data_IF_601902625735
#
_entry.id   IF_601902625735
#
_cell.length_a   1.000
_cell.length_b   1.000
_cell.length_c   1.000
_cell.angle_alpha   90.00
_cell.angle_beta   90.00
_cell.angle_gamma   90.00
#
_symmetry.space_group_name_H-M   'P 1'
#
loop_
_entity.id
_entity.type
_entity.pdbx_description
1 polymer ?
#
# COMPACT_ATOMS: atom_id res chain seq x y z
N UNK A 1 0.19 23.73 -11.94
CA UNK A 1 0.94 22.90 -11.46
C UNK A 1 0.68 22.85 -10.37
N UNK A 2 0.66 21.28 -9.73
CA UNK A 2 0.06 20.82 -8.67
C UNK A 2 1.16 20.42 -7.65
N UNK A 3 1.14 21.24 -6.83
CA UNK A 3 2.13 20.76 -5.44
C UNK A 3 2.16 19.75 -4.63
N UNK A 4 3.31 18.63 -4.60
CA UNK A 4 2.86 17.11 -4.07
C UNK A 4 3.52 17.43 -2.30
N UNK A 5 2.79 16.88 -1.78
CA UNK A 5 3.67 16.31 -0.35
C UNK A 5 3.69 14.82 -0.44
N UNK A 6 5.11 14.35 -0.50
CA UNK A 6 5.31 13.16 -0.67
C UNK A 6 5.54 12.01 0.51
N UNK A 7 4.49 11.44 1.81
CA UNK A 7 4.59 10.84 2.67
C UNK A 7 5.52 9.59 2.49
N UNK A 8 7.29 8.65 2.79
CA UNK A 8 7.83 8.45 2.17
C UNK A 8 8.33 8.25 1.34
N UNK A 9 9.00 9.37 1.15
CA UNK A 9 9.59 10.09 0.02
C UNK A 9 11.03 8.97 -0.60
N UNK A 10 11.46 8.32 0.75
CA UNK A 10 13.15 7.95 0.35
C UNK A 10 12.44 6.34 0.00
N UNK A 11 11.04 5.88 0.56
CA UNK A 11 10.76 4.60 -0.78
C UNK A 11 10.61 4.60 -2.22
N UNK A 12 10.45 3.32 -2.59
CA UNK A 12 10.19 2.83 -3.78
C UNK A 12 9.21 3.51 -4.24
N UNK A 13 7.61 3.38 -3.66
CA UNK A 13 6.63 4.76 -4.28
C UNK A 13 7.01 5.90 -4.52
N UNK A 14 7.77 6.86 -3.22
CA UNK A 14 8.20 8.07 -3.26
C UNK A 14 8.97 7.85 -4.12
N UNK A 15 10.14 7.32 -4.93
CA UNK A 15 11.59 7.70 -5.99
C UNK A 15 10.39 7.59 -6.98
N UNK A 16 9.52 6.31 -7.32
CA UNK A 16 9.00 6.65 -8.60
C UNK A 16 7.93 8.00 -8.35
N UNK A 17 7.58 7.99 -7.43
CA UNK A 17 6.51 9.96 -7.65
C UNK A 17 7.61 10.73 -7.67
N UNK A 18 9.20 10.99 -7.35
CA UNK A 18 9.81 11.91 -7.64
C UNK A 18 10.12 11.87 -9.57
N UNK A 19 10.43 10.42 -10.08
CA UNK A 19 10.68 10.15 -11.24
C UNK A 19 9.63 10.93 -11.92
N UNK A 20 8.22 10.53 -11.56
CA UNK A 20 7.18 11.57 -12.53
C UNK A 20 7.07 12.65 -12.39
N UNK A 21 7.72 13.35 -11.37
CA UNK A 21 7.58 14.92 -10.96
C UNK A 21 8.93 15.21 -12.14
N UNK A 22 9.85 14.64 -12.11
CA UNK A 22 10.98 15.07 -12.84
C UNK A 22 10.82 14.83 -14.74
N UNK A 23 9.72 14.22 -14.64
CA UNK A 23 9.39 13.93 -16.26
C UNK A 23 8.31 14.82 -16.65
N UNK A 24 7.81 15.37 -15.74
CA UNK A 24 6.79 16.52 -15.69
C UNK A 24 6.86 17.74 -15.59
N UNK A 25 7.54 18.05 -15.54
CA UNK A 25 7.98 19.51 -14.73
C UNK A 25 7.29 20.44 -14.21
N UNK A 26 6.67 20.70 -15.80
CA UNK A 26 5.30 21.96 -15.61
C UNK A 26 4.19 21.48 -15.31
N UNK A 27 3.94 20.45 -14.89
CA UNK A 27 2.54 19.91 -14.16
C UNK A 27 2.53 19.54 -12.97
N UNK A 28 4.02 19.38 -12.23
CA UNK A 28 3.78 18.29 -10.82
C UNK A 28 5.10 19.56 -10.23
N UNK A 29 5.57 19.63 -8.51
CA UNK A 29 6.32 20.42 -7.91
C UNK A 29 6.39 19.59 -6.86
N UNK A 30 7.18 19.28 -5.79
CA UNK A 30 7.56 18.93 -4.63
C UNK A 30 7.56 20.19 -3.18
N UNK A 31 6.33 20.37 -2.57
CA UNK A 31 5.70 21.26 -1.22
C UNK A 31 6.65 20.37 0.09
N UNK A 32 6.69 19.33 -0.08
CA UNK A 32 7.07 18.89 1.32
C UNK A 32 6.83 17.40 1.29
N UNK A 33 7.85 16.85 1.97
CA UNK A 33 8.85 15.63 1.93
C UNK A 33 8.92 15.19 3.14
N UNK A 34 8.29 13.56 3.55
CA UNK A 34 8.63 13.04 4.63
C UNK A 34 9.66 11.56 4.25
N UNK A 35 10.88 11.85 4.95
CA UNK A 35 11.48 10.58 5.19
C UNK A 35 11.61 9.72 5.92
N UNK A 36 12.28 8.72 6.30
CA UNK A 36 11.95 7.65 7.44
C UNK A 36 13.50 8.08 8.31
N UNK A 37 14.67 7.21 7.58
CA UNK A 37 15.60 7.30 8.96
C UNK A 37 16.59 7.58 7.91
N UNK A 38 16.46 7.53 6.63
CA UNK A 38 17.63 7.92 5.63
C UNK A 38 17.89 9.50 5.20
N UNK A 39 18.93 9.62 5.94
CA UNK A 39 19.30 11.19 5.91
C UNK A 39 19.50 11.70 4.90
N UNK A 40 20.56 10.66 4.23
CA UNK A 40 21.56 11.10 3.08
C UNK A 40 20.43 11.08 1.90
N UNK A 41 19.48 10.02 1.50
CA UNK A 41 18.26 10.45 0.45
C UNK A 41 17.37 11.22 0.67
N UNK A 42 17.32 11.98 2.14
CA UNK A 42 16.43 13.08 2.56
C UNK A 42 17.11 14.26 1.84
N UNK A 43 18.20 14.16 2.20
CA UNK A 43 19.16 15.28 2.14
C UNK A 43 19.71 15.50 0.27
N UNK A 44 20.08 14.58 -0.33
CA UNK A 44 19.87 14.82 -1.52
C UNK A 44 18.66 15.40 -2.20
N UNK A 45 16.96 14.44 -2.07
CA UNK A 45 15.99 15.37 -2.30
C UNK A 45 15.64 16.18 -2.20
N UNK A 46 15.84 17.10 -0.66
CA UNK A 46 15.66 18.26 -0.54
C UNK A 46 16.41 19.01 -1.31
N UNK A 47 17.97 19.00 -1.60
CA UNK A 47 18.77 19.80 -2.43
C UNK A 47 18.22 20.00 -3.83
N UNK A 48 17.91 19.05 -4.02
CA UNK A 48 17.58 18.78 -5.65
C UNK A 48 15.82 19.26 -6.01
N UNK A 49 14.92 19.45 -5.08
CA UNK A 49 13.59 19.44 -5.30
C UNK A 49 13.06 20.86 -4.32
N UNK A 50 13.97 21.14 -3.11
CA UNK A 50 13.95 22.48 -2.53
C UNK A 50 12.20 22.48 -2.04
N UNK A 51 11.98 21.54 -1.35
CA UNK A 51 10.65 21.21 -0.48
C UNK A 51 10.20 22.45 0.77
N UNK A 52 9.31 22.89 0.39
CA UNK A 52 9.00 24.05 2.02
C UNK A 52 9.62 23.31 3.11
N UNK A 53 9.06 21.83 3.32
CA UNK A 53 9.20 21.19 4.53
C UNK A 53 9.57 19.72 4.64
N UNK A 54 10.81 18.85 5.76
CA UNK A 54 11.08 18.01 5.61
C UNK A 54 10.95 16.93 6.53
N UNK A 55 10.35 16.24 6.94
CA UNK A 55 10.34 15.40 8.14
C UNK A 55 11.14 14.13 7.88
N UNK A 56 11.79 14.18 9.32
CA UNK A 56 12.64 12.95 9.38
C UNK A 56 11.58 12.05 10.65
N UNK A 57 12.53 10.37 10.91
CA UNK A 57 11.44 9.98 11.80
C UNK A 57 11.67 10.43 13.26
N UNK A 58 13.22 11.12 13.45
CA UNK A 58 13.64 11.13 15.14
C UNK A 58 13.99 12.73 15.24
N UNK A 59 14.26 13.22 15.83
CA UNK A 59 14.58 14.47 15.81
C UNK A 59 16.48 14.85 15.85
N UNK A 60 17.17 13.89 16.40
CA UNK A 60 18.55 13.40 15.58
C UNK A 60 18.66 13.62 14.28
N UNK A 61 17.68 12.75 13.79
CA UNK A 61 17.87 13.09 12.09
C UNK A 61 17.62 14.14 11.57
N UNK A 62 16.76 14.92 12.23
CA UNK A 62 16.09 15.93 11.61
C UNK A 62 17.20 16.89 11.61
N UNK A 63 17.98 17.01 13.07
CA UNK A 63 18.51 17.88 13.32
C UNK A 63 20.20 18.08 12.25
N UNK A 64 20.31 16.71 12.20
CA UNK A 64 21.10 15.96 11.15
C UNK A 64 21.32 16.41 9.52
N UNK A 65 20.08 16.33 8.95
CA UNK A 65 19.34 16.79 8.30
C UNK A 65 19.80 18.23 7.81
N UNK A 66 19.10 19.20 8.95
CA UNK A 66 19.24 20.70 8.86
C UNK A 66 20.70 21.14 9.45
N UNK A 67 21.50 20.44 10.25
CA UNK A 67 22.81 20.79 10.06
C UNK A 67 23.48 20.91 8.10
N UNK A 68 23.18 19.66 7.79
CA UNK A 68 23.61 19.49 6.37
C UNK A 68 23.37 20.73 5.73
N UNK A 69 21.69 20.61 5.04
CA UNK A 69 21.47 21.67 5.11
C UNK A 69 21.88 23.12 5.16
N UNK A 70 22.26 23.72 5.69
CA UNK A 70 22.86 24.82 6.34
C UNK A 70 24.20 24.94 5.75
N UNK A 71 25.00 23.67 6.23
CA UNK A 71 26.40 23.69 5.28
C UNK A 71 26.33 23.79 3.98
N UNK A 72 25.65 22.98 3.12
CA UNK A 72 25.29 23.57 1.96
C UNK A 72 24.56 24.69 1.07
N UNK A 73 24.47 25.49 2.24
CA UNK A 73 23.97 26.98 1.92
C UNK A 73 22.48 26.66 1.53
N UNK A 74 21.81 26.02 2.03
CA UNK A 74 20.25 26.00 1.51
C UNK A 74 19.25 26.29 2.71
N UNK A 75 19.09 27.60 2.42
CA UNK A 75 18.39 28.11 3.68
C UNK A 75 16.48 27.97 3.26
N UNK A 76 16.18 27.83 3.97
CA UNK A 76 14.37 28.12 3.93
C UNK A 76 13.75 27.03 3.64
N UNK A 77 14.25 25.96 3.93
CA UNK A 77 14.04 24.25 4.28
C UNK A 77 13.85 24.19 5.94
N UNK A 78 12.18 24.00 5.90
CA UNK A 78 11.88 23.41 7.75
C UNK A 78 12.29 22.06 7.82
N UNK A 79 13.08 21.74 8.50
CA UNK A 79 13.12 20.22 8.87
C UNK A 79 12.22 20.28 10.18
N UNK A 80 11.46 19.43 9.97
CA UNK A 80 10.55 18.63 11.66
C UNK A 80 10.87 17.15 11.41
N UNK A 81 10.31 16.42 12.28
CA UNK A 81 10.76 15.15 12.99
C UNK A 81 9.43 14.54 13.79
N UNK A 82 9.33 13.10 13.44
CA UNK A 82 8.07 12.38 13.99
C UNK A 82 6.88 12.38 13.66
N UNK A 83 5.97 11.50 14.34
CA UNK A 83 4.43 11.50 13.81
C UNK A 83 3.75 12.80 13.68
N UNK A 84 3.98 14.67 14.21
CA UNK A 84 3.71 15.13 14.20
C UNK A 84 4.55 16.30 12.61
N UNK A 85 5.54 15.95 12.57
CA UNK A 85 6.26 15.99 11.60
C UNK A 85 5.74 15.87 10.33
N UNK A 86 5.78 14.54 10.30
CA UNK A 86 4.36 14.12 8.96
C UNK A 86 3.45 14.56 8.45
N UNK A 87 2.49 14.73 9.66
CA UNK A 87 1.24 15.56 9.76
C UNK A 87 1.35 16.86 9.08
N UNK A 88 2.18 17.68 9.52
CA UNK A 88 2.69 18.89 9.22
C UNK A 88 3.35 18.69 7.54
N UNK A 89 3.67 17.47 7.02
CA UNK A 89 3.88 17.69 5.78
C UNK A 89 2.90 17.64 4.88
N UNK A 90 1.81 16.89 5.92
CA UNK A 90 0.64 15.99 4.81
C UNK A 90 -0.23 17.36 4.54
N UNK A 91 -0.58 17.90 5.62
CA UNK A 91 -1.36 19.39 6.26
C UNK A 91 -1.14 20.47 5.27
N UNK A 92 0.27 20.60 4.57
CA UNK A 92 0.86 21.96 4.61
C UNK A 92 -0.21 22.14 3.70
N UNK A 93 -0.72 23.68 3.99
CA UNK A 93 -1.65 24.68 2.52
C UNK A 93 -0.86 24.27 1.46
N UNK A 94 0.21 24.67 1.10
CA UNK A 94 0.46 24.72 -0.27
C UNK A 94 0.81 23.47 -1.18
N UNK A 95 0.23 22.26 -0.61
CA UNK A 95 0.35 20.93 -1.30
C UNK A 95 -1.20 20.75 -1.23
N UNK A 96 -1.40 20.85 -2.95
CA UNK A 96 -2.58 20.64 -3.53
C UNK A 96 -2.64 18.87 -3.45
N UNK A 97 -2.12 18.13 -3.01
CA UNK A 97 -1.84 16.82 -2.86
C UNK A 97 -0.84 15.81 -2.50
N UNK A 98 -1.37 14.88 -1.50
CA UNK A 98 -0.72 14.12 -0.88
C UNK A 98 -0.74 12.31 -1.27
N UNK A 99 0.95 12.30 -1.90
CA UNK A 99 1.40 10.83 -1.84
C UNK A 99 1.45 9.81 -0.69
N UNK A 100 0.21 9.00 -0.15
CA UNK A 100 0.84 8.51 0.91
C UNK A 100 1.30 6.95 0.90
N UNK A 101 2.21 7.08 1.06
CA UNK A 101 3.66 5.69 0.67
C UNK A 101 4.33 5.43 2.15
N UNK A 102 3.96 5.60 3.47
CA UNK A 102 4.74 4.82 4.58
C UNK A 102 4.37 3.98 4.67
N UNK A 103 5.18 2.86 4.66
CA UNK A 103 4.71 1.21 5.12
C UNK A 103 4.04 1.36 6.20
N UNK A 104 2.87 0.62 6.85
CA UNK A 104 2.35 0.01 7.49
C UNK A 104 1.65 1.07 8.37
N UNK A 105 0.79 1.12 9.65
CA UNK A 105 -0.38 1.73 10.75
C UNK A 105 0.72 3.18 10.59
N UNK A 106 1.97 2.90 10.50
CA UNK A 106 3.10 4.51 10.78
C UNK A 106 2.78 5.64 9.79
N UNK A 107 1.77 5.60 8.90
CA UNK A 107 1.52 6.07 7.59
C UNK A 107 -0.39 6.90 8.20
N UNK A 108 -1.12 6.07 9.44
CA UNK A 108 -2.41 6.53 9.19
C UNK A 108 -2.75 7.48 9.65
N UNK A 109 -2.14 8.09 10.53
CA UNK A 109 -2.43 9.63 11.50
C UNK A 109 -2.28 10.72 10.61
N UNK A 110 -0.75 10.67 9.93
CA UNK A 110 -0.68 11.45 8.88
C UNK A 110 -1.79 11.60 7.33
N UNK A 111 -2.52 10.23 6.77
CA UNK A 111 -3.05 9.99 5.62
C UNK A 111 -4.45 10.76 6.27
N UNK A 112 -5.00 10.24 7.60
CA UNK A 112 -6.26 10.75 8.00
C UNK A 112 -6.45 11.98 8.05
N UNK A 113 -5.08 13.42 8.47
CA UNK A 113 -4.71 14.16 8.68
C UNK A 113 -5.19 15.37 7.34
N UNK A 114 -4.44 14.88 6.09
CA UNK A 114 -4.29 15.06 4.76
C UNK A 114 -6.04 15.18 4.50
N UNK A 115 -6.76 13.83 4.63
CA UNK A 115 -8.30 14.32 4.28
C UNK A 115 -9.04 14.66 4.60
N UNK A 116 -8.97 15.04 6.07
CA UNK A 116 -9.22 16.45 7.39
C UNK A 116 -8.97 17.32 6.41
N UNK A 117 -7.84 17.68 6.04
CA UNK A 117 -7.91 18.95 5.73
C UNK A 117 -7.97 19.06 4.41
N UNK A 118 -8.93 18.41 3.79
CA UNK A 118 -9.40 18.65 2.37
C UNK A 118 -8.58 18.51 1.54
N UNK A 119 -7.54 17.32 1.57
CA UNK A 119 -6.32 17.01 0.33
C UNK A 119 -6.82 15.92 -0.29
N UNK A 120 -7.01 15.56 -1.73
CA UNK A 120 -7.16 14.53 -2.40
C UNK A 120 -5.83 13.63 -2.38
N UNK A 121 -5.82 12.75 -1.72
CA UNK A 121 -4.79 11.28 -1.75
C UNK A 121 -4.49 10.05 -2.76
N UNK A 122 -3.13 10.35 -2.89
CA UNK A 122 -2.86 9.04 -4.04
C UNK A 122 -2.12 8.01 -2.83
N UNK A 123 -3.20 6.99 -2.59
CA UNK A 123 -2.62 6.03 -1.77
C UNK A 123 -1.85 4.58 -2.27
N UNK A 124 -0.87 4.56 -1.78
CA UNK A 124 -0.02 3.12 -1.82
C UNK A 124 -0.16 2.16 -0.80
N UNK A 125 -0.39 3.32 0.46
CA UNK A 125 -0.10 2.43 2.10
C UNK A 125 -1.67 1.72 2.24
N UNK A 126 -1.65 0.20 1.76
CA UNK A 126 -2.98 -0.91 2.17
C UNK A 126 -2.93 -0.80 3.62
N UNK A 127 -2.22 -0.50 4.27
CA UNK A 127 -2.77 -0.88 5.93
C UNK A 127 -3.04 -0.05 6.43
N UNK A 128 -3.34 1.14 5.56
CA UNK A 128 -3.85 2.49 6.00
C UNK A 128 -5.43 1.70 5.90
N UNK A 129 -5.98 1.61 4.91
CA UNK A 129 -7.28 0.66 4.59
C UNK A 129 -7.55 -0.21 4.92
N UNK A 130 -6.25 -1.62 5.10
CA UNK A 130 -6.96 -2.82 6.13
C UNK A 130 -7.27 -2.26 7.26
N UNK A 131 -6.41 -1.25 8.00
CA UNK A 131 -6.70 -1.05 9.58
C UNK A 131 -7.89 -0.11 10.11
N UNK A 132 -8.07 0.92 8.68
CA UNK A 132 -9.02 2.34 9.20
C UNK A 132 -9.83 2.94 8.23
N UNK A 133 -10.13 1.66 7.13
CA UNK A 133 -10.34 2.10 5.50
C UNK A 133 -11.97 2.79 5.84
N UNK A 134 -12.47 2.48 6.89
CA UNK A 134 -14.23 2.88 7.22
C UNK A 134 -14.10 4.01 7.47
N UNK A 135 -13.22 4.91 8.43
CA UNK A 135 -12.70 6.04 8.91
C UNK A 135 -12.21 6.82 7.65
N UNK A 136 -11.56 6.62 7.34
CA UNK A 136 -10.76 7.26 5.90
C UNK A 136 -11.81 7.43 4.54
N UNK A 137 -12.38 6.43 4.61
CA UNK A 137 -13.63 6.33 3.41
C UNK A 137 -14.70 7.71 3.78
N UNK A 138 -15.42 7.34 5.24
CA UNK A 138 -16.18 8.18 5.70
C UNK A 138 -15.84 9.27 5.74
N UNK A 139 -14.50 10.16 6.36
CA UNK A 139 -13.85 11.38 6.38
C UNK A 139 -13.48 12.21 4.92
N UNK A 140 -13.36 11.09 3.99
CA UNK A 140 -13.03 11.55 2.45
C UNK A 140 -14.84 11.67 1.84
N UNK A 141 -15.27 11.26 1.63
CA UNK A 141 -17.07 11.28 1.23
C UNK A 141 -17.67 13.31 2.01
N UNK A 142 -17.07 13.14 3.85
CA UNK A 142 -17.61 14.16 4.43
C UNK A 142 -16.57 15.17 3.37
N UNK A 143 -15.35 15.47 3.50
CA UNK A 143 -14.62 16.38 3.00
C UNK A 143 -15.13 16.55 1.59
N UNK A 144 -15.39 15.92 0.58
CA UNK A 144 -15.75 15.58 -1.02
C UNK A 144 -14.14 15.21 -1.35
N UNK A 145 -13.34 14.64 -1.25
CA UNK A 145 -11.92 14.97 -1.79
C UNK A 145 -11.49 13.41 -1.75
N UNK A 146 -10.80 13.00 -3.11
CA UNK A 146 -10.35 11.58 -3.60
C UNK A 146 -9.71 11.12 -2.92
N UNK A 147 -9.96 9.58 -2.37
CA UNK A 147 -9.19 9.01 -1.88
C UNK A 147 -8.37 7.62 -3.28
N UNK A 148 -7.09 8.06 -4.11
CA UNK A 148 -6.83 7.33 -5.54
C UNK A 148 -5.90 5.93 -5.36
N UNK A 149 -6.09 4.82 -5.79
CA UNK A 149 -5.50 3.92 -5.31
C UNK A 149 -4.40 4.07 -6.44
N UNK A 150 -2.91 4.30 -5.51
CA UNK A 150 -1.45 3.42 -6.11
C UNK A 150 -0.98 2.71 -6.49
N UNK A 151 -1.47 1.49 -5.62
CA UNK A 151 -1.69 -0.38 -5.53
C UNK A 151 -2.02 -0.38 -6.90
N UNK A 152 -1.63 -1.24 -7.62
CA UNK A 152 -1.42 -1.72 -9.35
C UNK A 152 -2.78 -2.12 -9.58
N UNK A 153 -3.28 -3.08 -8.31
CA UNK A 153 -4.37 -3.84 -8.95
C UNK A 153 -5.76 -3.01 -8.80
N UNK A 154 -5.57 -1.94 -7.52
CA UNK A 154 -6.37 -1.30 -7.21
C UNK A 154 -6.82 0.20 -8.12
N UNK A 155 -5.76 0.55 -8.69
CA UNK A 155 -5.68 1.39 -9.50
C UNK A 155 -6.26 0.79 -11.21
N UNK A 156 -6.10 -0.15 -11.42
CA UNK A 156 -6.21 -1.08 -12.72
C UNK A 156 -8.08 -1.13 -12.24
N UNK A 157 -9.12 -1.63 -11.02
CA UNK A 157 -10.19 -1.42 -10.80
C UNK A 157 -10.98 -0.31 -10.77
N UNK A 158 -10.06 0.85 -10.40
CA UNK A 158 -10.81 1.95 -10.05
C UNK A 158 -10.60 2.62 -11.93
N UNK A 159 -9.94 2.22 -12.71
CA UNK A 159 -9.87 2.73 -14.28
C UNK A 159 -10.83 1.79 -14.84
N UNK A 160 -11.22 0.65 -14.76
CA UNK A 160 -12.60 -0.20 -15.36
C UNK A 160 -13.54 0.43 -14.84
N UNK A 161 -13.61 0.70 -13.66
CA UNK A 161 -14.89 1.68 -12.85
C UNK A 161 -15.21 2.56 -13.21
N UNK A 162 -14.90 3.18 -14.43
CA UNK A 162 -15.05 4.34 -15.18
C UNK A 162 -16.02 4.26 -16.19
N UNK A 163 -16.42 3.04 -16.62
CA UNK A 163 -17.47 2.86 -17.51
C UNK A 163 -18.77 2.93 -17.54
N UNK A 164 -19.24 1.96 -16.10
CA UNK A 164 -20.39 1.35 -15.39
C UNK A 164 -20.45 2.68 -14.21
N UNK A 165 -21.94 2.19 -13.62
CA UNK A 165 -22.03 2.27 -12.44
C UNK A 165 -22.16 1.34 -11.08
N UNK A 166 -21.94 1.79 -9.58
CA UNK A 166 -21.79 0.93 -9.02
C UNK A 166 -22.39 -0.26 -8.57
N UNK A 167 -23.57 -0.23 -9.15
CA UNK A 167 -24.41 -0.71 -8.75
C UNK A 167 -24.43 -1.91 -10.23
N UNK A 168 -24.14 -1.55 -11.21
CA UNK A 168 -23.71 -2.22 -12.34
C UNK A 168 -22.55 -3.70 -12.32
N UNK A 169 -21.50 -3.08 -10.94
CA UNK A 169 -20.57 -4.07 -10.90
C UNK A 169 -21.21 -5.21 -10.19
N UNK A 170 -20.55 -6.61 -10.65
CA UNK A 170 -21.09 -7.96 -10.19
C UNK A 170 -19.55 -8.36 -9.42
N UNK A 171 -18.62 -8.62 -10.02
CA UNK A 171 -17.41 -8.79 -9.34
C UNK A 171 -16.29 -7.55 -9.48
N UNK A 172 -15.16 -7.64 -8.49
CA UNK A 172 -13.99 -7.23 -8.63
C UNK A 172 -12.99 -8.47 -8.56
N UNK A 173 -12.43 -9.20 -9.94
CA UNK A 173 -11.34 -9.82 -10.07
C UNK A 173 -9.65 -8.74 -9.48
N UNK A 174 -9.05 -9.41 -8.22
CA UNK A 174 -7.84 -9.13 -8.12
C UNK A 174 -6.84 -10.62 -8.71
N UNK A 175 -6.26 -9.90 -9.44
CA UNK A 175 -4.88 -10.69 -10.17
C UNK A 175 -3.73 -10.53 -8.90
N UNK A 176 -2.88 -12.11 -8.89
CA UNK A 176 -1.90 -12.40 -8.12
C UNK A 176 -1.02 -12.85 -9.03
N UNK A 177 0.53 -12.64 -8.77
CA UNK A 177 1.40 -13.51 -9.70
C UNK A 177 1.60 -15.20 -8.96
N UNK A 178 0.89 -14.96 -7.82
CA UNK A 178 0.81 -16.18 -6.89
C UNK A 178 2.11 -16.77 -6.08
N UNK A 179 3.05 -15.58 -6.22
CA UNK A 179 4.55 -15.49 -5.57
C UNK A 179 5.35 -16.82 -6.33
N UNK A 180 6.30 -16.76 -5.26
CA UNK A 180 7.72 -17.87 -5.87
C UNK A 180 7.47 -18.88 -5.31
N UNK A 181 6.58 -19.71 -4.86
CA UNK A 181 5.94 -20.89 -4.13
C UNK A 181 4.30 -21.34 -4.71
N UNK A 182 4.34 -21.02 -5.63
CA UNK A 182 3.21 -21.40 -6.60
C UNK A 182 3.08 -22.77 -6.68
N UNK A 183 4.05 -23.30 -6.93
CA UNK A 183 4.55 -24.60 -7.54
C UNK A 183 5.28 -25.64 -6.74
N UNK A 184 5.70 -25.18 -5.30
CA UNK A 184 6.53 -25.75 -4.31
C UNK A 184 5.83 -26.57 -4.21
N UNK A 185 5.82 -27.86 -3.78
CA UNK A 185 5.27 -28.88 -2.95
C UNK A 185 4.95 -28.52 -1.35
N UNK A 186 4.01 -29.13 -1.10
CA UNK A 186 3.35 -28.33 0.34
C UNK A 186 4.51 -28.62 1.64
N UNK A 187 4.93 -30.07 1.26
CA UNK A 187 5.58 -30.64 2.26
C UNK A 187 7.16 -29.83 2.05
N UNK A 188 7.43 -29.29 1.52
CA UNK A 188 8.69 -28.57 1.26
C UNK A 188 8.76 -27.08 2.15
N UNK A 189 7.25 -26.61 2.76
CA UNK A 189 7.08 -25.17 3.28
C UNK A 189 7.58 -24.87 4.44
N UNK A 190 7.82 -25.98 5.40
CA UNK A 190 8.21 -25.89 6.12
C UNK A 190 10.31 -25.46 5.61
N UNK A 191 10.70 -26.10 5.39
CA UNK A 191 11.92 -25.55 4.73
C UNK A 191 12.19 -24.29 3.88
N UNK A 192 11.40 -23.87 3.82
CA UNK A 192 11.14 -22.25 3.12
C UNK A 192 12.42 -21.18 3.88
N UNK A 193 13.35 -20.78 3.47
CA UNK A 193 13.88 -20.07 3.88
C UNK A 193 14.05 -18.21 3.25
N UNK A 194 14.07 -17.22 3.87
CA UNK A 194 13.69 -16.09 4.12
C UNK A 194 14.53 -15.33 2.32
N UNK A 195 15.95 -16.39 2.43
CA UNK A 195 16.57 -15.57 0.99
C UNK A 195 15.63 -16.33 -0.48
N UNK A 196 14.71 -17.46 -0.09
CA UNK A 196 13.51 -18.09 -1.31
C UNK A 196 12.88 -17.03 -0.98
N UNK A 197 12.21 -17.03 -0.21
CA UNK A 197 10.70 -15.99 -0.30
C UNK A 197 11.08 -14.31 -0.37
N UNK A 198 12.23 -13.91 -0.75
CA UNK A 198 12.40 -12.57 -1.00
C UNK A 198 12.75 -12.65 -2.50
N UNK A 199 12.74 -14.03 -3.52
CA UNK A 199 13.05 -13.62 -4.66
C UNK A 199 11.64 -13.71 -5.18
N UNK A 200 10.74 -12.37 -5.31
CA UNK A 200 9.69 -12.45 -6.26
C UNK A 200 10.07 -12.49 -7.85
N UNK A 201 8.97 -12.82 -8.36
CA UNK A 201 8.99 -13.75 -9.60
C UNK A 201 8.79 -12.75 -11.19
N UNK A 202 8.18 -11.27 -10.86
CA UNK A 202 7.92 -10.36 -11.69
C UNK A 202 8.07 -9.04 -11.00
N UNK A 203 7.89 -8.63 -9.79
CA UNK A 203 8.10 -7.62 -9.25
C UNK A 203 9.38 -7.69 -8.20
N UNK A 204 10.36 -6.06 -8.31
CA UNK A 204 11.29 -5.85 -7.21
C UNK A 204 10.41 -4.47 -6.15
N UNK A 205 10.29 -5.44 -4.97
CA UNK A 205 9.67 -4.60 -3.75
C UNK A 205 10.52 -4.40 -2.60
N UNK A 206 9.86 -4.19 -1.87
CA UNK A 206 9.88 -4.26 -0.34
C UNK A 206 10.41 -5.02 0.54
N UNK A 207 10.77 -6.16 1.32
CA UNK A 207 11.72 -6.69 2.28
C UNK A 207 10.08 -7.73 2.75
N UNK A 208 9.15 -6.59 3.04
CA UNK A 208 7.89 -7.15 3.75
C UNK A 208 6.86 -7.65 2.90
N UNK A 209 6.67 -7.17 2.25
CA UNK A 209 5.56 -7.33 0.76
C UNK A 209 5.97 -8.45 -0.24
N UNK A 210 7.27 -8.54 -0.12
CA UNK A 210 7.95 -9.54 -0.59
C UNK A 210 7.51 -10.73 0.02
N UNK A 211 7.41 -10.67 0.82
CA UNK A 211 7.16 -12.00 1.72
C UNK A 211 5.81 -12.24 2.00
N UNK A 212 4.51 -10.73 2.14
CA UNK A 212 3.45 -11.09 1.99
C UNK A 212 2.88 -11.55 0.66
N UNK A 213 3.36 -11.29 -0.47
CA UNK A 213 3.51 -11.81 -1.69
C UNK A 213 3.81 -13.42 -2.09
N UNK A 214 4.74 -13.93 -1.05
CA UNK A 214 5.22 -15.03 -1.25
C UNK A 214 3.53 -16.08 -0.11
N UNK A 215 3.30 -15.64 1.00
CA UNK A 215 2.24 -16.16 1.94
C UNK A 215 0.52 -15.78 0.86
N UNK A 216 0.60 -15.29 -0.13
CA UNK A 216 -0.57 -15.00 -0.61
C UNK A 216 -1.22 -13.86 0.11
N UNK A 217 -0.63 -13.23 1.38
CA UNK A 217 -1.37 -12.09 2.39
C UNK A 217 -1.51 -11.05 1.65
N UNK A 218 -0.56 -10.45 0.98
CA UNK A 218 -0.92 -9.49 -0.06
C UNK A 218 -1.90 -9.20 -0.54
N UNK A 219 -2.31 -10.32 -1.48
CA UNK A 219 -3.43 -10.44 -2.00
C UNK A 219 -4.77 -10.42 -1.03
N UNK A 220 -4.36 -10.90 0.08
CA UNK A 220 -5.28 -10.60 1.17
C UNK A 220 -5.49 -9.42 2.38
N UNK A 221 -4.90 -9.11 2.27
CA UNK A 221 -4.85 -7.11 2.53
C UNK A 221 -5.28 -6.43 1.18
N UNK A 222 -5.11 -6.79 0.34
CA UNK A 222 -6.03 -6.19 -1.03
C UNK A 222 -7.43 -6.52 -1.25
N UNK A 223 -7.93 -7.71 -0.99
CA UNK A 223 -9.42 -7.77 -0.86
C UNK A 223 -9.72 -7.01 0.18
N UNK A 224 -9.33 -6.60 1.67
CA UNK A 224 -10.13 -6.20 2.00
C UNK A 224 -9.70 -4.63 1.80
N UNK A 225 -8.72 -3.80 1.40
CA UNK A 225 -8.42 -2.46 0.40
C UNK A 225 -9.65 -2.37 -0.32
N UNK A 226 -9.95 -3.41 -1.40
CA UNK A 226 -10.77 -3.69 -2.33
C UNK A 226 -12.78 -3.25 -2.07
N UNK A 227 -12.45 -3.70 -0.83
CA UNK A 227 -13.86 -3.70 -0.08
C UNK A 227 -13.88 -2.03 0.30
N UNK A 228 -13.01 -1.63 0.57
CA UNK A 228 -13.27 -0.45 1.56
C UNK A 228 -13.18 0.75 0.40
N UNK A 229 -12.36 0.81 -0.64
CA UNK A 229 -11.85 1.65 -1.87
C UNK A 229 -13.43 1.68 -2.56
N UNK A 230 -13.91 0.52 -2.65
CA UNK A 230 -15.01 0.46 -3.89
C UNK A 230 -16.72 0.21 -3.60
N UNK A 231 -16.76 0.36 -2.27
CA UNK A 231 -17.69 0.03 -1.32
C UNK A 231 -18.18 -1.49 -1.86
N UNK A 232 -17.74 -2.41 -1.65
CA UNK A 232 -18.35 -3.54 -2.32
C UNK A 232 -17.84 -4.24 -1.21
N UNK A 233 -18.98 -5.43 -0.94
CA UNK A 233 -18.86 -6.67 -0.03
C UNK A 233 -17.96 -7.84 -0.34
N UNK A 234 -17.27 -8.10 0.16
CA UNK A 234 -15.93 -9.42 1.21
C UNK A 234 -16.14 -10.13 -0.71
N UNK A 235 -18.17 -10.74 -0.48
CA UNK A 235 -18.57 -12.10 -1.63
C UNK A 235 -18.15 -10.72 -2.83
N UNK A 236 -17.84 -9.79 -3.03
CA UNK A 236 -17.80 -9.65 -4.59
C UNK A 236 -16.38 -9.43 -4.92
N UNK A 237 -15.28 -9.87 -4.50
CA UNK A 237 -14.12 -10.12 -4.41
C UNK A 237 -13.44 -10.92 -4.91
N UNK A 238 -13.11 -11.44 -6.08
CA UNK A 238 -12.60 -12.92 -6.32
C UNK A 238 -11.04 -12.72 -6.78
N UNK A 239 -10.27 -13.42 -6.33
CA UNK A 239 -8.55 -13.50 -6.34
C UNK A 239 -8.13 -14.44 -7.89
N UNK A 240 -7.77 -14.22 -8.64
CA UNK A 240 -6.92 -15.10 -9.51
C UNK A 240 -5.88 -15.02 -9.57
N UNK A 241 -5.16 -15.99 -9.96
CA UNK A 241 -3.59 -16.35 -10.15
C UNK A 241 -3.32 -15.95 -11.62
N UNK A 242 -2.86 -14.64 -11.77
CA UNK A 242 -2.10 -14.16 -13.10
C UNK A 242 -0.52 -14.43 -13.01
N UNK A 243 0.20 -15.31 -13.50
CA UNK A 243 2.00 -15.43 -13.67
C UNK A 243 2.51 -14.25 -14.04
N UNK A 244 2.48 -13.78 -15.32
CA UNK A 244 2.42 -13.19 -15.81
C UNK A 244 2.46 -11.25 -15.37
N UNK A 245 1.37 -11.24 -14.48
CA UNK A 245 1.33 -10.11 -13.77
C UNK A 245 1.36 -8.98 -14.71
N UNK A 246 0.67 -9.35 -16.20
CA UNK A 246 0.28 -7.94 -17.07
C UNK A 246 -1.28 -7.59 -16.85
N UNK A 247 -2.01 -8.50 -16.86
CA UNK A 247 -3.56 -7.87 -16.06
C UNK A 247 -3.78 -7.63 -14.94
N UNK A 248 -3.35 -6.08 -14.43
CA UNK A 248 -3.84 -5.96 -13.18
C UNK A 248 -4.71 -6.62 -12.28
N UNK A 249 -5.91 -6.18 -12.59
CA UNK A 249 -7.07 -6.70 -12.27
C UNK A 249 -8.34 -6.53 -13.33
N UNK A 250 -9.57 -7.32 -13.09
CA UNK A 250 -10.18 -7.09 -13.88
C UNK A 250 -12.09 -6.85 -12.91
N UNK A 251 -12.85 -6.14 -13.73
CA UNK A 251 -14.35 -5.88 -12.98
C UNK A 251 -15.14 -6.64 -13.99
N UNK A 252 -16.07 -7.48 -13.39
CA UNK A 252 -17.46 -8.39 -14.38
C UNK A 252 -18.60 -7.40 -13.83
N UNK A 253 -19.27 -6.82 -14.74
CA UNK A 253 -20.33 -5.81 -14.70
C UNK A 253 -21.25 -7.53 -14.82
N UNK A 254 -22.85 -6.83 -14.30
CA UNK A 254 -24.04 -7.75 -14.15
C UNK A 254 -24.66 -8.18 -15.81
N UNK A 255 -24.34 -7.63 -16.45
CA UNK A 255 -24.14 -7.89 -18.35
C UNK A 255 -23.50 -9.06 -18.17
N UNK A 256 -22.31 -9.66 -18.08
CA UNK A 256 -21.84 -10.83 -17.83
C UNK A 256 -20.38 -10.03 -18.78
N UNK A 257 -20.31 -8.76 -18.78
CA UNK A 257 -19.31 -8.29 -19.67
C UNK A 257 -18.21 -8.50 -18.60
N UNK A 258 -16.94 -8.17 -18.72
CA UNK A 258 -15.54 -7.98 -18.30
C UNK A 258 -14.55 -7.09 -18.77
N UNK A 259 -14.32 -6.09 -17.89
CA UNK A 259 -12.72 -5.10 -18.49
C UNK A 259 -11.86 -5.58 -17.82
N UNK A 260 -10.73 -5.02 -18.22
CA UNK A 260 -9.36 -5.64 -17.27
C UNK A 260 -8.27 -4.38 -17.86
N UNK A 261 -7.43 -4.27 -17.08
CA UNK A 261 -6.94 -3.35 -17.50
C UNK A 261 -5.31 -4.00 -17.49
N UNK A 262 -4.68 -4.26 -18.48
CA UNK A 262 -3.13 -4.07 -19.21
C UNK A 262 -2.04 -3.20 -19.01
N UNK A 263 -1.43 -3.52 -18.43
CA UNK A 263 0.08 -2.02 -18.34
C UNK A 263 1.37 -3.14 -18.30
N UNK A 264 2.44 -2.53 -18.65
CA UNK A 264 3.58 -3.15 -17.69
C UNK A 264 3.71 -2.77 -16.99
N UNK A 265 4.51 -3.68 -15.66
CA UNK A 265 4.76 -4.10 -14.28
C UNK A 265 5.49 -2.98 -13.88
N UNK A 266 5.03 -1.41 -13.62
CA UNK A 266 5.79 -0.45 -13.75
C UNK A 266 5.13 0.65 -13.11
N UNK A 267 5.32 0.73 -11.40
CA UNK A 267 4.34 1.12 -10.32
C UNK A 267 4.56 2.86 -10.77
N UNK A 268 5.39 3.64 -11.79
CA UNK A 268 4.90 5.05 -12.28
C UNK A 268 3.44 5.11 -13.06
N UNK A 269 3.16 4.11 -13.72
CA UNK A 269 2.03 4.17 -14.31
C UNK A 269 0.87 4.50 -13.67
N UNK A 270 0.33 3.65 -12.42
CA UNK A 270 -0.25 3.67 -11.57
C UNK A 270 -0.76 4.98 -10.70
N UNK A 271 0.96 5.44 -10.14
CA UNK A 271 1.45 6.64 -9.99
C UNK A 271 1.15 7.88 -10.82
N UNK A 272 1.50 8.17 -12.16
CA UNK A 272 1.01 8.79 -13.24
C UNK A 272 -0.14 9.29 -12.76
N UNK A 273 -1.21 8.34 -12.76
CA UNK A 273 -2.57 7.85 -13.09
C UNK A 273 -3.18 8.49 -11.87
N UNK A 274 -2.43 8.32 -10.95
CA UNK A 274 -3.49 9.14 -9.56
C UNK A 274 -3.21 10.52 -9.67
N UNK A 275 -2.04 10.77 -9.85
CA UNK A 275 -1.62 12.20 -9.32
C UNK A 275 -2.37 12.92 -11.06
N UNK A 276 -2.70 12.61 -11.79
CA UNK A 276 -3.30 13.22 -13.00
C UNK A 276 -4.92 13.22 -13.09
N UNK A 277 -5.12 12.22 -12.77
CA UNK A 277 -6.94 11.72 -12.56
C UNK A 277 -7.53 13.24 -12.27
N UNK A 278 -8.64 13.24 -13.17
CA UNK A 278 -9.37 12.68 -14.05
C UNK A 278 -8.48 12.21 -15.51
N UNK A 279 -6.91 12.99 -15.63
CA UNK A 279 -6.50 13.10 -17.17
C UNK A 279 -5.44 11.84 -17.20
N UNK A 280 -5.22 11.65 -18.64
CA UNK A 280 -4.35 10.65 -18.60
C UNK A 280 -3.38 11.35 -19.39
N UNK A 281 -1.95 11.63 -19.17
CA UNK A 281 -1.30 12.63 -20.16
C UNK A 281 0.28 11.12 -20.52
N UNK A 282 0.44 11.37 -21.93
CA UNK A 282 1.19 10.86 -22.28
C UNK A 282 2.30 10.01 -21.47
N UNK A 283 2.40 9.00 -21.34
CA UNK A 283 3.82 8.06 -20.50
C UNK A 283 4.61 7.66 -21.51
N UNK A 284 5.59 7.12 -21.36
CA UNK A 284 7.39 6.92 -22.17
C UNK A 284 7.31 5.57 -21.84
N UNK A 285 5.77 4.74 -20.59
CA UNK A 285 5.82 3.61 -20.89
C UNK A 285 5.33 2.72 -21.43
N UNK A 286 5.54 1.81 -22.71
CA UNK A 286 4.48 1.46 -23.57
C UNK A 286 4.74 0.06 -23.10
N UNK A 287 3.29 -1.04 -23.37
CA UNK A 287 3.34 -2.10 -23.33
C UNK A 287 3.17 -2.43 -24.73
N UNK A 288 4.24 -3.48 -25.23
CA UNK A 288 3.86 -4.44 -26.72
C UNK A 288 3.07 -5.39 -26.62
N UNK A 289 1.72 -5.13 -27.53
CA UNK A 289 0.24 -6.07 -27.25
C UNK A 289 1.27 -7.52 -28.28
N UNK A 290 1.96 -6.81 -29.13
CA UNK A 290 1.91 -7.79 -30.73
C UNK A 290 3.12 -8.75 -29.86
N UNK A 291 3.41 -8.52 -28.68
CA UNK A 291 4.35 -9.50 -28.04
C UNK A 291 3.69 -10.84 -26.83
N UNK A 292 2.80 -10.31 -26.32
CA UNK A 292 1.54 -10.90 -25.86
C UNK A 292 1.24 -11.97 -26.17
N UNK A 293 1.40 -13.41 -25.81
CA UNK A 293 1.13 -14.43 -26.92
C UNK A 293 -0.40 -15.33 -26.21
N UNK A 294 0.04 -14.89 -24.94
CA UNK A 294 -1.03 -15.62 -24.02
C UNK A 294 -1.63 -14.88 -22.60
N UNK A 295 -2.51 -15.54 -22.14
CA UNK A 295 -2.99 -14.80 -20.75
C UNK A 295 -3.32 -15.79 -19.39
N UNK A 296 -2.61 -16.23 -18.68
CA UNK A 296 -3.34 -17.61 -17.79
C UNK A 296 -3.60 -17.09 -16.43
N UNK A 297 -4.66 -18.01 -16.25
CA UNK A 297 -5.59 -17.37 -15.01
C UNK A 297 -5.59 -18.86 -14.28
N UNK A 298 -5.26 -18.82 -12.94
CA UNK A 298 -5.56 -19.84 -12.50
C UNK A 298 -6.04 -19.79 -11.01
N UNK A 299 -7.21 -20.74 -10.28
CA UNK A 299 -7.94 -20.31 -9.14
C UNK A 299 -6.49 -20.15 -7.66
N UNK A 300 -6.48 -19.73 -6.84
CA UNK A 300 -5.92 -19.69 -6.21
C UNK A 300 -6.27 -21.04 -4.91
N UNK A 301 -4.90 -21.33 -4.26
CA UNK A 301 -5.37 -22.74 -3.40
C UNK A 301 -5.39 -21.86 -2.09
N UNK A 302 -6.12 -22.28 -1.43
CA UNK A 302 -6.34 -21.87 -0.05
C UNK A 302 -5.98 -22.54 1.06
N UNK A 303 -5.76 -24.11 0.66
CA UNK A 303 -5.10 -24.96 1.61
C UNK A 303 -3.51 -24.59 1.64
N UNK A 304 -2.59 -24.45 0.40
CA UNK A 304 -1.81 -24.30 0.16
C UNK A 304 -1.29 -22.50 1.06
N UNK A 305 -2.20 -21.86 0.86
CA UNK A 305 -1.66 -20.06 0.91
C UNK A 305 -3.21 -19.61 2.40
N UNK A 306 -2.79 -20.68 3.76
CA UNK A 306 -3.89 -19.91 4.68
C UNK A 306 -3.94 -18.61 4.43
N UNK A 307 -2.91 -17.43 4.51
CA UNK A 307 -3.06 -16.48 4.78
C UNK A 307 -4.19 -15.94 4.06
N UNK A 308 -4.31 -15.83 2.71
CA UNK A 308 -5.14 -15.68 1.98
C UNK A 308 -7.10 -16.06 2.31
N UNK A 309 -6.99 -17.25 3.36
CA UNK A 309 -8.25 -17.47 3.45
C UNK A 309 -8.44 -16.78 4.93
N UNK A 310 -7.62 -16.49 5.62
CA UNK A 310 -8.02 -15.76 6.76
C UNK A 310 -8.25 -14.60 6.66
N UNK A 311 -7.54 -13.80 5.83
CA UNK A 311 -7.86 -12.42 5.44
C UNK A 311 -9.17 -12.18 4.52
N UNK A 312 -9.89 -13.00 3.45
CA UNK A 312 -10.90 -13.41 3.06
C UNK A 312 -11.96 -13.22 4.86
N UNK A 313 -11.93 -14.01 5.73
CA UNK A 313 -12.34 -14.33 6.92
C UNK A 313 -12.44 -13.54 7.71
N UNK A 314 -11.35 -12.38 7.75
CA UNK A 314 -11.23 -10.79 8.72
C UNK A 314 -11.88 -10.00 7.86
N UNK A 315 -12.38 -10.31 6.74
CA UNK A 315 -12.62 -8.91 5.77
C UNK A 315 -13.89 -8.94 6.17
N UNK A 316 -14.93 -10.49 5.72
CA UNK A 316 -15.94 -10.47 6.67
C UNK A 316 -16.97 -10.20 8.26
N UNK A 317 -15.56 -10.35 8.51
CA UNK A 317 -15.95 -9.76 10.56
C UNK A 317 -15.53 -8.39 9.96
N UNK A 318 -14.70 -7.78 9.18
CA UNK A 318 -14.28 -6.26 9.78
C UNK A 318 -13.28 -5.63 10.72
N UNK A 319 -13.70 -4.85 11.50
CA UNK A 319 -12.96 -3.91 12.79
C UNK A 319 -11.68 -4.58 13.05
N UNK A 320 -11.96 -5.29 14.55
CA UNK A 320 -10.40 -5.33 14.75
C UNK A 320 -10.04 -6.60 14.15
N UNK A 321 -10.67 -7.41 13.46
CA UNK A 321 -10.03 -8.37 12.76
C UNK A 321 -9.08 -7.95 11.60
N UNK A 322 -9.61 -7.01 11.11
CA UNK A 322 -8.81 -6.48 9.84
C UNK A 322 -7.48 -5.81 10.51
N UNK A 323 -7.62 -5.21 11.56
CA UNK A 323 -6.34 -4.57 12.22
C UNK A 323 -5.82 -5.59 12.79
N UNK A 324 -5.57 -6.53 13.53
CA UNK A 324 -5.26 -7.63 13.82
C UNK A 324 -4.90 -8.84 12.92
N UNK A 325 -4.96 -8.76 11.73
CA UNK A 325 -4.95 -9.56 10.23
C UNK A 325 -3.15 -8.40 10.27
N UNK A 326 -3.28 -7.38 9.73
CA UNK A 326 -2.17 -6.48 9.46
C UNK A 326 -1.07 -6.55 10.95
N UNK A 327 -1.39 -6.38 11.88
CA UNK A 327 -0.21 -6.66 12.84
C UNK A 327 0.11 -7.57 13.39
N UNK A 328 -0.66 -8.64 13.20
CA UNK A 328 0.05 -9.94 13.67
C UNK A 328 0.84 -10.64 12.30
N UNK A 329 0.90 -9.85 10.89
CA UNK A 329 1.65 -10.52 9.45
C UNK A 329 2.96 -9.91 10.05
N UNK A 330 2.82 -8.34 10.24
CA UNK A 330 4.09 -7.53 10.63
C UNK A 330 4.99 -8.18 11.70
N UNK A 331 4.78 -8.71 12.74
CA UNK A 331 4.83 -9.50 13.64
C UNK A 331 5.87 -10.89 13.00
N UNK A 332 4.97 -11.37 12.48
CA UNK A 332 5.10 -12.95 12.46
C UNK A 332 6.15 -12.55 10.64
N UNK A 333 6.13 -11.88 10.31
CA UNK A 333 7.36 -11.53 8.77
C UNK A 333 8.38 -11.27 9.39
N UNK A 334 8.80 -10.44 10.57
CA UNK A 334 9.89 -10.00 10.70
C UNK A 334 10.26 -11.17 11.56
N UNK A 335 9.59 -11.56 11.98
CA UNK A 335 10.14 -13.08 13.24
C UNK A 335 10.73 -13.95 12.04
N UNK A 336 9.76 -14.42 11.29
CA UNK A 336 10.71 -15.12 9.60
C UNK A 336 11.72 -14.94 9.54
N UNK A 337 11.84 -13.29 8.94
CA UNK A 337 13.03 -12.86 8.17
C UNK A 337 14.08 -12.77 9.47
N UNK A 338 13.96 -12.76 10.37
CA UNK A 338 14.98 -13.34 11.57
C UNK A 338 15.54 -14.66 12.30
N UNK A 339 14.52 -15.65 11.40
CA UNK A 339 14.56 -16.63 11.11
C UNK A 339 14.25 -17.41 12.87
N UNK A 340 13.19 -16.64 13.35
CA UNK A 340 13.10 -16.84 14.60
C UNK A 340 11.68 -18.11 14.92
N UNK A 341 10.66 -17.71 13.71
CA UNK A 341 9.63 -19.03 12.91
C UNK A 341 10.01 -19.55 11.29
N UNK A 342 9.73 -20.66 11.27
CA UNK A 342 9.63 -20.96 9.87
C UNK A 342 8.33 -20.43 8.90
N UNK A 343 8.72 -20.57 7.59
CA UNK A 343 7.64 -19.65 6.94
C UNK A 343 6.10 -20.66 7.09
N UNK A 344 5.52 -22.05 7.59
CA UNK A 344 4.60 -22.12 8.11
C UNK A 344 4.28 -21.49 9.37
N UNK A 345 5.06 -21.01 10.03
CA UNK A 345 4.92 -20.00 11.26
C UNK A 345 3.81 -19.03 11.25
N UNK A 346 4.27 -18.36 9.54
CA UNK A 346 3.58 -16.86 9.42
C UNK A 346 2.19 -17.06 9.54
N UNK A 347 0.88 -18.03 8.57
CA UNK A 347 -0.73 -17.89 9.17
C UNK A 347 -0.35 -18.62 10.15
N UNK A 348 0.23 -19.93 10.56
CA UNK A 348 0.01 -20.13 12.68
C UNK A 348 -0.42 -18.62 13.07
N UNK A 349 0.59 -17.70 13.45
CA UNK A 349 0.47 -16.86 14.30
C UNK A 349 -0.70 -16.03 14.20
N UNK A 350 -0.93 -15.67 12.60
CA UNK A 350 -1.88 -14.75 11.63
C UNK A 350 -3.18 -15.63 12.65
N UNK A 351 -3.51 -16.59 12.26
CA UNK A 351 -5.01 -17.60 12.88
C UNK A 351 -4.95 -17.54 14.53
N UNK A 352 -3.59 -17.67 15.59
CA UNK A 352 -4.21 -17.64 16.86
C UNK A 352 -4.48 -16.28 17.20
N UNK A 353 -3.63 -15.21 16.74
CA UNK A 353 -4.03 -13.96 17.11
C UNK A 353 -5.39 -13.46 16.72
N UNK A 354 -6.21 -14.25 15.36
CA UNK A 354 -7.30 -13.75 14.93
C UNK A 354 -8.25 -14.24 15.80
N UNK A 355 -8.09 -15.91 16.29
CA UNK A 355 -8.64 -16.81 17.00
C UNK A 355 -8.91 -15.55 18.59
N UNK A 356 -7.79 -15.19 19.14
CA UNK A 356 -8.19 -14.11 20.70
C UNK A 356 -8.72 -12.89 20.20
N UNK A 357 -8.93 -12.52 18.87
CA UNK A 357 -9.08 -10.90 18.84
C UNK A 357 -10.67 -10.81 19.32
N UNK A 358 -11.08 -9.98 20.22
CA UNK A 358 -12.17 -9.15 20.64
C UNK A 358 -13.12 -8.93 19.12
N UNK A 359 -14.39 -9.12 18.91
CA UNK A 359 -14.75 -8.79 17.83
C UNK A 359 -15.15 -6.85 18.25
N UNK A 360 -15.15 -5.72 17.66
CA UNK A 360 -15.60 -4.55 17.70
C UNK A 360 -14.55 -4.24 16.51
N UNK A 361 -15.58 -2.56 16.32
CA UNK A 361 -15.45 -1.82 15.24
C UNK A 361 -15.20 -0.41 15.79
N UNK A 362 -13.70 -0.04 15.54
CA UNK A 362 -12.85 1.37 16.26
C UNK A 362 -14.05 2.48 15.20
N UNK A 363 -14.10 3.17 16.00
CA UNK A 363 -14.70 4.75 15.84
C UNK A 363 -13.76 5.99 15.08
N UNK A 364 -12.84 6.01 16.06
CA UNK A 364 -11.18 6.38 16.55
C UNK A 364 -10.07 6.06 15.52
N UNK A 365 -9.22 7.14 14.97
CA UNK A 365 -7.94 6.55 15.02
C UNK A 365 -6.96 6.21 16.23
N UNK A 366 -6.92 6.55 17.02
CA UNK A 366 -7.24 6.11 18.16
C UNK A 366 -7.42 4.62 18.90
N UNK A 367 -8.60 4.78 18.66
CA UNK A 367 -8.71 3.07 19.04
C UNK A 367 -8.21 2.07 18.06
N UNK A 368 -8.13 2.54 16.75
CA UNK A 368 -7.61 1.97 15.83
C UNK A 368 -5.87 1.44 16.18
N UNK A 369 -5.16 3.00 16.19
CA UNK A 369 -3.88 2.27 17.13
C UNK A 369 -3.54 1.55 18.49
N UNK A 370 -4.38 1.55 18.95
CA UNK A 370 -5.01 0.84 20.35
C UNK A 370 -4.90 -0.80 20.57
N UNK A 371 -5.74 -1.11 19.56
CA UNK A 371 -6.10 -2.34 18.89
C UNK A 371 -4.95 -3.12 17.96
N UNK A 372 -4.48 -2.19 17.17
CA UNK A 372 -3.15 -2.48 16.38
C UNK A 372 -1.95 -3.01 17.61
N UNK A 373 -2.03 -1.92 18.27
CA UNK A 373 -1.10 -2.51 19.41
C UNK A 373 -1.27 -3.73 20.09
N UNK A 374 -2.50 -3.94 20.90
CA UNK A 374 -3.02 -5.02 21.89
C UNK A 374 -2.86 -6.34 20.52
N UNK A 375 -2.93 -6.26 19.46
CA UNK A 375 -2.78 -7.24 18.30
C UNK A 375 -1.40 -7.67 18.09
N UNK A 376 -0.32 -6.66 18.09
CA UNK A 376 1.07 -6.93 17.81
C UNK A 376 1.75 -7.62 19.53
N UNK A 377 0.91 -7.04 20.50
CA UNK A 377 1.77 -7.66 21.72
C UNK A 377 1.18 -9.00 21.73
N UNK A 378 -0.17 -9.73 21.33
CA UNK A 378 -0.68 -10.74 20.96
C UNK A 378 0.40 -12.03 20.47
N UNK A 379 0.86 -10.95 19.22
CA UNK A 379 1.73 -11.86 18.06
C UNK A 379 3.00 -11.96 19.01
N UNK A 380 3.84 -11.01 19.46
CA UNK A 380 5.24 -11.24 19.62
C UNK A 380 4.83 -12.40 21.53
N UNK A 381 3.63 -12.42 22.31
CA UNK A 381 3.82 -13.40 22.72
C UNK A 381 3.80 -15.20 22.25
N UNK A 382 3.57 -15.31 21.24
CA UNK A 382 3.65 -16.25 20.69
C UNK A 382 4.46 -16.89 19.46
N UNK A 383 5.79 -15.62 19.27
CA UNK A 383 6.87 -16.39 18.98
C UNK A 383 7.92 -16.15 19.81
N UNK A 384 8.03 -15.94 21.11
CA UNK A 384 9.27 -16.56 21.99
C UNK A 384 8.99 -17.81 22.31
#
# INVERSE_FOLDING_TARGET
MKRLAILGSTGSIGQSTLSIVEQFPERYSVAALAAGRNVDEAFAQAMRWRPRVVSLATEELATQLATRLREAGVPGIEVVHGTEGTIACATLNDADFVVSAIVGVAGLEATHAAILAGKPVGLANKECMVAAGEILTAAARERKVPILPIDSEHNAVHQCLRVGAHDEVKFIWLTASGGPFRELPMDQFAGITPEQALKHPTWVMGRRITIDSATMLNKGLEVIEACRLFDVAPSQVRVTIHPQSTVHSLVEFVDGSILAQISVTDMRLPILYALAWPERPASTLTFDMAALKHLDFEQPDFGRFPCLRLAFEAAEKGGTHCIALNAADEIAVAAFLERRIPFTGIPRTIEKVLAATPEAHPLTIAEVLTADREARERARALIT
#
